data_IF_122010376687
#
_entry.id   IF_122010376687
#
_cell.length_a   1.000
_cell.length_b   1.000
_cell.length_c   1.000
_cell.angle_alpha   90.00
_cell.angle_beta   90.00
_cell.angle_gamma   90.00
#
_symmetry.space_group_name_H-M   'P 1'
#
loop_
_entity.id
_entity.type
_entity.pdbx_description
1 polymer ?
#
# COMPACT_ATOMS: atom_id res chain seq x y z
N UNK A 1 -8.92 -17.37 -7.40
CA UNK A 1 -8.35 -17.42 -6.53
C UNK A 1 -7.37 -16.33 -6.84
N UNK A 2 -7.36 -15.52 -5.14
CA UNK A 2 -6.78 -13.98 -5.05
C UNK A 2 -5.17 -15.22 -4.66
N UNK A 3 -4.21 -15.07 -5.41
CA UNK A 3 -2.95 -15.76 -5.51
C UNK A 3 -1.39 -15.19 -4.81
N UNK A 4 -1.71 -13.60 -4.65
CA UNK A 4 -0.68 -12.63 -3.91
C UNK A 4 -1.37 -11.73 -3.16
N UNK A 5 -0.79 -11.24 -1.85
CA UNK A 5 -1.01 -10.80 -0.66
C UNK A 5 0.06 -9.85 -1.21
N UNK A 6 -0.11 -8.23 -0.93
CA UNK A 6 0.38 -7.17 -0.23
C UNK A 6 -0.15 -6.30 1.03
N UNK A 7 1.32 -6.18 1.86
CA UNK A 7 1.44 -5.33 2.77
C UNK A 7 1.71 -4.04 3.06
N UNK A 8 1.06 -2.98 3.14
CA UNK A 8 1.61 -1.96 3.60
C UNK A 8 1.76 -1.59 5.31
N UNK A 9 3.02 -1.00 5.59
CA UNK A 9 3.16 -1.14 7.28
C UNK A 9 4.02 -0.06 6.87
N UNK A 10 3.00 0.89 7.91
CA UNK A 10 4.04 2.31 8.37
C UNK A 10 4.48 2.56 9.27
N UNK A 11 5.63 2.45 9.87
CA UNK A 11 6.50 2.02 10.52
C UNK A 11 6.56 3.30 12.00
N UNK A 12 6.08 4.42 11.60
CA UNK A 12 5.82 5.73 12.58
C UNK A 12 4.66 5.56 13.28
N UNK A 13 3.44 5.42 12.76
CA UNK A 13 1.89 5.07 13.38
C UNK A 13 1.53 3.41 13.41
N UNK A 14 2.70 2.57 13.08
CA UNK A 14 2.13 1.11 13.32
C UNK A 14 0.92 0.88 12.46
N UNK A 15 0.43 1.57 11.67
CA UNK A 15 -0.31 1.36 10.68
C UNK A 15 -0.39 0.70 9.74
N UNK A 16 -1.67 -0.87 9.34
CA UNK A 16 -1.12 -1.55 8.19
C UNK A 16 -2.49 -2.22 7.30
N UNK A 17 -2.07 -1.74 5.67
CA UNK A 17 -2.96 -2.13 4.74
C UNK A 17 -3.06 -3.16 4.22
N UNK A 18 -3.66 -4.31 4.67
CA UNK A 18 -3.29 -5.72 3.40
C UNK A 18 -4.46 -5.49 2.14
N UNK A 19 -4.25 -5.56 1.48
CA UNK A 19 -4.49 -6.41 -0.12
C UNK A 19 -5.01 -7.71 -0.57
N UNK A 20 -5.62 -8.03 -1.35
CA UNK A 20 -5.32 -9.35 -2.22
C UNK A 20 -5.22 -9.17 -3.08
N UNK A 21 -4.59 -9.74 -4.36
CA UNK A 21 -4.56 -9.50 -5.47
C UNK A 21 -4.19 -10.72 -6.23
N UNK A 22 -5.04 -10.64 -7.27
CA UNK A 22 -5.34 -11.84 -8.13
C UNK A 22 -4.04 -11.98 -9.40
N UNK A 23 -2.99 -11.38 -9.79
CA UNK A 23 -1.75 -11.21 -10.33
C UNK A 23 -1.01 -10.26 -9.98
N UNK A 24 0.32 -10.34 -9.64
CA UNK A 24 1.53 -9.55 -9.29
C UNK A 24 1.67 -8.38 -10.40
N UNK A 25 1.11 -7.85 -10.81
CA UNK A 25 1.50 -6.92 -12.14
C UNK A 25 0.26 -5.81 -11.61
N UNK A 26 -1.22 -6.47 -10.63
CA UNK A 26 -1.92 -5.54 -9.90
C UNK A 26 -1.32 -4.88 -9.08
N UNK A 27 -0.17 -5.43 -8.82
CA UNK A 27 0.55 -4.19 -7.00
C UNK A 27 0.88 -2.67 -7.49
N UNK A 28 1.80 -2.12 -8.55
CA UNK A 28 1.25 -0.47 -8.88
C UNK A 28 -0.13 0.03 -8.71
N UNK A 29 -1.19 -0.47 -9.27
CA UNK A 29 -2.20 -0.14 -9.21
C UNK A 29 -2.77 -0.25 -7.98
N UNK A 30 -2.65 -0.80 -6.68
CA UNK A 30 -3.18 -1.33 -5.62
C UNK A 30 -2.48 0.01 -4.78
N UNK A 31 -0.76 0.16 -5.52
CA UNK A 31 -0.01 1.09 -4.97
C UNK A 31 -0.26 2.36 -5.11
N UNK A 32 -0.91 2.47 -6.18
CA UNK A 32 -1.24 3.99 -6.46
C UNK A 32 -2.75 4.50 -5.73
N UNK A 33 -3.38 3.91 -5.46
CA UNK A 33 -4.82 3.68 -4.32
C UNK A 33 -4.56 3.94 -3.30
N UNK A 34 -3.59 2.93 -2.56
CA UNK A 34 -3.22 3.15 -1.33
C UNK A 34 -2.73 4.52 -1.12
N UNK A 35 -1.68 5.36 -1.64
CA UNK A 35 -1.27 6.23 -1.68
C UNK A 35 -2.00 7.28 -1.68
N UNK A 36 -3.24 7.47 -3.01
CA UNK A 36 -4.26 8.27 -2.53
C UNK A 36 -4.77 8.30 -0.85
N UNK A 37 -5.22 7.50 -0.48
CA UNK A 37 -5.80 7.42 0.51
C UNK A 37 -5.05 8.08 1.55
N UNK A 38 -4.10 7.46 2.01
CA UNK A 38 -2.97 7.62 2.72
C UNK A 38 -2.47 9.68 2.99
N UNK A 39 -2.70 10.11 2.02
CA UNK A 39 -2.06 11.02 1.73
C UNK A 39 -3.32 12.12 1.60
N UNK A 40 -4.79 12.01 1.77
CA UNK A 40 -6.08 12.18 1.63
C UNK A 40 -6.24 11.90 3.33
N UNK A 41 -5.74 11.04 4.05
CA UNK A 41 -6.23 10.81 5.32
C UNK A 41 -5.73 11.52 6.41
N UNK A 42 -4.16 11.65 5.82
CA UNK A 42 -2.75 11.89 6.57
C UNK A 42 -2.75 13.43 6.59
N UNK A 43 -3.34 14.17 5.21
CA UNK A 43 -2.93 15.55 4.23
C UNK A 43 -1.00 15.42 4.38
N UNK A 44 -0.72 14.32 4.49
CA UNK A 44 0.93 14.22 4.23
C UNK A 44 0.84 13.55 2.73
N UNK A 45 2.63 13.97 2.26
CA UNK A 45 3.02 13.28 1.20
C UNK A 45 3.83 11.68 1.72
N UNK A 46 3.26 10.85 1.45
CA UNK A 46 4.29 9.50 1.28
C UNK A 46 5.69 9.89 0.78
N UNK A 47 6.70 10.06 1.24
CA UNK A 47 8.23 10.72 1.50
C UNK A 47 9.09 9.33 0.87
N UNK A 48 9.14 8.07 1.10
CA UNK A 48 9.72 6.91 0.56
C UNK A 48 9.42 5.85 0.67
N UNK A 49 9.21 4.92 -0.15
CA UNK A 49 8.77 3.54 0.26
C UNK A 49 9.76 2.65 0.28
N UNK A 50 9.86 1.73 0.72
CA UNK A 50 10.95 0.92 1.01
C UNK A 50 10.16 -0.69 0.77
N UNK A 51 10.68 -1.26 -0.31
CA UNK A 51 9.81 -2.73 -0.66
C UNK A 51 11.34 -3.76 -0.05
N UNK A 52 10.98 -4.47 1.02
CA UNK A 52 11.66 -5.82 1.47
C UNK A 52 11.73 -6.82 0.27
#
# INVERSE_FOLDING_TARGET
GAKYLVLFVDNYSQHMWVYWLKAKSNTFYVFLIFKEIVEKQTSLLLLCLCSE
#
